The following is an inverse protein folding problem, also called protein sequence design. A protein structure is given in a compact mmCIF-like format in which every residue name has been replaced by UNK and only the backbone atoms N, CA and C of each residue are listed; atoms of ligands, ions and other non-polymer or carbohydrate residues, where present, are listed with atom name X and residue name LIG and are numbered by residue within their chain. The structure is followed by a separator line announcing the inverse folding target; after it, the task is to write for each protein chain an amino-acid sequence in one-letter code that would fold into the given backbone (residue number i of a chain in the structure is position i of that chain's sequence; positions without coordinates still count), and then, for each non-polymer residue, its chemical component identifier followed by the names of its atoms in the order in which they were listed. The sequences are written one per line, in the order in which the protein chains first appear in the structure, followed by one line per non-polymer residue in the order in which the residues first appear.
data_IF_247474924154
#
_entry.id   IF_247474924154
#
_cell.length_a   1.000
_cell.length_b   1.000
_cell.length_c   1.000
_cell.angle_alpha   90.00
_cell.angle_beta   90.00
_cell.angle_gamma   90.00
#
_symmetry.space_group_name_H-M   'P 1'
#
loop_
_entity.id
_entity.type
_entity.pdbx_description
1 polymer ?
#
# COMPACT_ATOMS: atom_id res chain seq x y z
N UNK A 1 -19.44 -18.61 55.97
CA UNK A 1 -18.61 -17.75 55.51
C UNK A 1 -17.53 -19.62 54.80
N UNK A 2 -17.29 -20.44 55.78
CA UNK A 2 -16.59 -21.65 55.33
C UNK A 2 -16.75 -22.13 53.42
N UNK A 3 -18.02 -22.05 52.72
CA UNK A 3 -18.35 -22.41 51.50
C UNK A 3 -17.91 -21.27 50.52
N UNK A 4 -18.25 -19.95 50.51
CA UNK A 4 -17.79 -19.14 50.02
C UNK A 4 -15.69 -19.32 49.87
N UNK A 5 -15.38 -19.48 51.08
CA UNK A 5 -13.75 -19.13 50.97
C UNK A 5 -13.20 -20.65 49.95
N UNK A 6 -14.36 -21.48 49.81
CA UNK A 6 -13.36 -22.59 48.92
C UNK A 6 -14.09 -21.78 47.12
N UNK A 7 -15.42 -21.71 47.09
CA UNK A 7 -15.34 -20.92 45.72
C UNK A 7 -14.35 -19.93 45.37
N UNK A 8 -14.23 -19.27 46.09
CA UNK A 8 -12.89 -18.03 45.47
C UNK A 8 -11.53 -18.95 45.54
N UNK A 9 -11.05 -19.73 46.36
CA UNK A 9 -9.94 -20.64 45.94
C UNK A 9 -9.89 -21.37 44.86
N UNK A 10 -11.28 -21.80 44.86
CA UNK A 10 -11.27 -22.90 43.39
C UNK A 10 -11.50 -21.79 42.05
N UNK A 11 -12.01 -20.90 42.05
CA UNK A 11 -11.37 -20.14 41.13
C UNK A 11 -10.50 -19.06 40.69
N UNK A 12 -9.71 -19.06 41.70
CA UNK A 12 -8.28 -18.60 41.67
C UNK A 12 -7.30 -19.83 40.99
N UNK A 13 -7.54 -21.00 41.71
CA UNK A 13 -7.01 -22.32 40.91
C UNK A 13 -6.98 -22.30 39.61
N UNK A 14 -8.14 -21.95 38.93
CA UNK A 14 -8.59 -21.94 37.69
C UNK A 14 -7.94 -21.02 37.16
N UNK A 15 -7.49 -20.08 37.57
CA UNK A 15 -6.88 -18.67 36.25
C UNK A 15 -5.35 -18.70 36.44
N UNK A 16 -4.60 -19.82 36.89
CA UNK A 16 -3.63 -20.18 37.29
C UNK A 16 -3.12 -21.70 36.46
N UNK A 17 -4.40 -22.23 35.80
CA UNK A 17 -3.70 -23.36 34.92
C UNK A 17 -3.57 -23.20 33.77
N UNK A 18 -3.97 -22.02 33.25
CA UNK A 18 -4.21 -21.60 31.92
C UNK A 18 -2.52 -21.21 31.24
N UNK A 19 -1.64 -21.53 31.93
CA UNK A 19 0.13 -21.57 31.22
C UNK A 19 -0.18 -22.73 30.21
N UNK A 20 -1.01 -22.14 28.94
CA UNK A 20 -0.39 -22.82 28.00
C UNK A 20 0.99 -22.86 27.99
N UNK A 21 1.74 -23.91 27.90
CA UNK A 21 3.29 -24.16 27.41
C UNK A 21 2.97 -23.42 26.26
N UNK A 22 4.15 -22.10 26.11
CA UNK A 22 4.42 -22.00 25.40
C UNK A 22 5.07 -23.09 24.28
N UNK A 23 4.58 -23.29 22.80
CA UNK A 23 4.68 -24.31 22.14
C UNK A 23 6.30 -24.18 21.74
N UNK A 24 6.96 -25.51 21.53
CA UNK A 24 7.88 -25.69 22.06
C UNK A 24 8.54 -25.03 20.78
N UNK A 25 9.67 -24.00 21.05
CA UNK A 25 10.84 -22.97 20.39
C UNK A 25 9.92 -23.22 18.25
N UNK A 26 9.16 -21.91 18.46
CA UNK A 26 9.11 -21.57 16.47
C UNK A 26 10.67 -21.31 16.65
N UNK A 27 11.15 -21.74 15.58
CA UNK A 27 12.75 -20.98 15.06
C UNK A 27 11.82 -19.50 14.96
N UNK A 28 13.25 -18.47 15.34
CA UNK A 28 12.73 -17.35 14.85
C UNK A 28 13.19 -17.04 13.01
N UNK A 29 12.17 -16.63 12.32
CA UNK A 29 12.19 -16.20 11.08
C UNK A 29 13.49 -15.26 10.82
N UNK A 30 14.50 -15.88 10.50
CA UNK A 30 15.87 -15.33 10.61
C UNK A 30 16.68 -16.29 11.11
N UNK A 31 16.70 -17.50 11.81
CA UNK A 31 17.57 -18.46 12.29
C UNK A 31 17.39 -19.47 10.81
N UNK A 32 18.16 -19.47 9.83
CA UNK A 32 18.20 -20.36 8.98
C UNK A 32 18.64 -21.36 9.25
N UNK A 33 17.70 -22.16 9.34
CA UNK A 33 18.07 -23.39 9.53
C UNK A 33 18.75 -24.21 8.36
N UNK A 34 19.98 -24.82 8.72
CA UNK A 34 20.24 -25.40 7.44
C UNK A 34 19.91 -26.55 6.51
N UNK A 35 18.31 -25.93 6.69
CA UNK A 35 17.46 -27.32 5.86
C UNK A 35 17.59 -26.62 4.49
N UNK A 36 18.37 -27.63 3.57
CA UNK A 36 18.11 -27.83 2.17
C UNK A 36 17.10 -28.75 2.32
N UNK A 37 16.11 -27.98 1.78
CA UNK A 37 14.48 -28.89 1.65
C UNK A 37 15.16 -29.70 0.53
N UNK A 38 14.44 -31.20 0.85
CA UNK A 38 14.98 -32.63 -0.13
C UNK A 38 13.56 -32.06 -1.26
N UNK A 39 12.85 -32.42 -0.93
CA UNK A 39 11.38 -32.72 -1.84
C UNK A 39 10.37 -30.85 -1.71
N UNK A 40 9.16 -31.00 -2.26
CA UNK A 40 7.87 -30.15 -2.72
C UNK A 40 7.47 -30.11 -1.34
N UNK A 41 7.37 -31.36 -0.88
CA UNK A 41 6.66 -31.39 0.50
C UNK A 41 6.60 -30.74 1.49
N UNK A 42 8.07 -31.07 1.80
CA UNK A 42 8.81 -30.24 3.17
C UNK A 42 8.87 -28.54 2.31
N UNK A 43 9.31 -28.13 1.27
CA UNK A 43 8.98 -27.15 1.04
C UNK A 43 8.06 -26.06 0.96
N UNK A 44 6.71 -26.79 0.88
CA UNK A 44 5.66 -26.39 1.06
C UNK A 44 4.97 -26.24 2.67
N UNK A 45 5.80 -27.35 3.28
CA UNK A 45 5.85 -27.44 4.40
C UNK A 45 6.19 -26.03 5.62
N UNK A 46 7.44 -25.89 4.99
CA UNK A 46 8.34 -24.84 6.05
C UNK A 46 7.51 -23.57 4.97
N UNK A 47 7.28 -23.27 3.84
CA UNK A 47 6.49 -21.89 2.93
C UNK A 47 5.42 -21.48 4.31
N UNK A 48 4.08 -22.75 4.12
CA UNK A 48 3.19 -22.59 5.32
C UNK A 48 3.20 -22.10 6.58
N UNK A 49 4.41 -23.08 7.79
CA UNK A 49 4.36 -22.73 8.79
C UNK A 49 5.06 -21.11 8.82
N UNK A 50 5.96 -20.62 7.93
CA UNK A 50 6.60 -19.10 7.91
C UNK A 50 5.53 -18.64 7.39
N UNK A 51 4.59 -18.39 6.59
CA UNK A 51 3.29 -17.84 6.70
C UNK A 51 2.49 -17.58 7.91
N UNK A 52 1.99 -18.52 8.30
CA UNK A 52 1.68 -19.41 9.93
C UNK A 52 2.09 -18.10 11.06
N UNK A 53 3.20 -18.02 10.76
CA UNK A 53 3.86 -17.38 11.98
C UNK A 53 3.98 -15.64 11.62
N UNK A 54 4.25 -15.84 10.45
CA UNK A 54 5.24 -14.29 9.63
C UNK A 54 4.07 -13.13 9.31
N UNK A 55 3.23 -14.01 9.14
CA UNK A 55 1.55 -12.84 8.09
C UNK A 55 0.69 -12.13 9.31
N UNK A 56 1.05 -10.56 9.08
CA UNK A 56 0.38 -9.86 10.15
C UNK A 56 -1.14 -9.86 9.96
N UNK A 57 -2.05 -10.24 9.11
CA UNK A 57 -3.32 -9.89 8.55
C UNK A 57 -4.26 -11.07 9.52
N UNK A 58 -3.87 -12.22 10.04
CA UNK A 58 -4.76 -13.25 10.33
C UNK A 58 -6.34 -13.32 11.12
N UNK A 59 -6.35 -11.62 11.76
CA UNK A 59 -7.57 -11.22 12.48
C UNK A 59 -8.49 -10.94 11.63
N UNK A 60 -8.05 -10.40 10.05
CA UNK A 60 -9.11 -9.92 9.54
C UNK A 60 -9.04 -10.78 8.33
N UNK A 61 -8.17 -11.83 7.97
CA UNK A 61 -8.21 -12.73 6.76
C UNK A 61 -9.15 -13.46 6.91
N UNK A 62 -9.93 -14.09 5.95
CA UNK A 62 -10.97 -15.14 6.43
C UNK A 62 -10.54 -16.56 5.89
N UNK A 63 -9.40 -16.78 5.43
CA UNK A 63 -8.53 -17.67 4.46
C UNK A 63 -8.21 -18.85 6.10
N UNK A 64 -9.05 -19.58 5.82
CA UNK A 64 -8.43 -20.90 6.68
C UNK A 64 -7.46 -21.60 6.21
N UNK A 65 -6.12 -21.50 7.30
CA UNK A 65 -5.05 -21.80 6.74
C UNK A 65 -4.44 -22.65 6.83
N UNK A 66 -5.42 -23.39 7.91
CA UNK A 66 -5.17 -25.00 8.15
C UNK A 66 -5.71 -25.74 7.32
N UNK A 67 -6.76 -25.28 6.95
CA UNK A 67 -7.79 -26.19 5.78
C UNK A 67 -6.86 -26.06 4.09
N UNK A 68 -5.88 -24.82 4.04
CA UNK A 68 -4.96 -24.77 3.34
C UNK A 68 -4.40 -26.17 3.84
N UNK A 69 -3.24 -26.24 4.33
CA UNK A 69 -2.52 -26.95 4.36
C UNK A 69 -3.01 -28.36 4.28
N UNK A 70 -4.41 -28.77 5.00
CA UNK A 70 -4.99 -29.89 4.66
C UNK A 70 -5.22 -30.53 3.57
N UNK A 71 -5.60 -29.63 2.23
CA UNK A 71 -6.07 -29.66 1.10
C UNK A 71 -4.51 -30.03 0.02
N UNK A 72 -3.51 -28.89 0.63
CA UNK A 72 -2.78 -28.81 -0.45
C UNK A 72 -1.21 -29.68 -0.22
N UNK A 73 -1.15 -30.08 1.26
CA UNK A 73 -0.28 -30.76 1.66
C UNK A 73 -0.03 -32.33 0.23
N UNK A 74 -1.39 -32.89 0.58
CA UNK A 74 -1.71 -34.49 -0.05
C UNK A 74 -1.01 -34.23 -1.57
N UNK A 75 -0.97 -33.30 -2.15
CA UNK A 75 -0.97 -32.32 -3.34
C UNK A 75 0.88 -32.71 -3.74
N UNK A 76 1.54 -31.68 -3.13
CA UNK A 76 2.58 -31.78 -2.97
C UNK A 76 3.25 -33.03 -2.75
N UNK A 77 2.83 -33.91 -1.90
CA UNK A 77 3.27 -35.35 -2.01
C UNK A 77 3.14 -35.96 -2.68
N UNK A 78 2.33 -35.92 -3.37
CA UNK A 78 1.89 -36.48 -5.12
C UNK A 78 3.02 -36.38 -6.18
N UNK A 79 3.83 -34.70 -6.29
CA UNK A 79 4.11 -34.45 -7.06
C UNK A 79 5.87 -35.11 -6.92
N UNK A 80 6.18 -35.29 -5.40
CA UNK A 80 6.97 -35.75 -4.99
C UNK A 80 7.39 -37.39 -5.30
N UNK A 81 5.89 -38.11 -5.45
CA UNK A 81 6.25 -39.38 -5.96
C UNK A 81 6.35 -39.59 -7.20
N UNK A 82 5.80 -38.40 -7.96
CA UNK A 82 6.35 -38.28 -9.61
C UNK A 82 7.48 -38.36 -10.19
N UNK A 83 7.99 -37.37 -9.21
CA UNK A 83 9.41 -37.01 -9.61
C UNK A 83 10.50 -38.40 -8.88
N UNK A 84 10.02 -39.34 -7.67
CA UNK A 84 10.40 -40.53 -7.11
C UNK A 84 10.32 -41.42 -8.64
N UNK A 85 8.99 -41.80 -9.32
CA UNK A 85 9.03 -42.31 -10.26
C UNK A 85 9.93 -41.95 -11.57
N UNK A 86 10.71 -41.31 -11.48
CA UNK A 86 11.49 -40.04 -13.01
C UNK A 86 11.05 -39.77 -14.28
N UNK A 87 9.32 -39.10 -13.14
CA UNK A 87 8.45 -38.25 -14.02
C UNK A 87 8.92 -36.64 -13.98
N UNK A 88 8.45 -35.60 -14.87
CA UNK A 88 9.19 -34.22 -14.39
C UNK A 88 7.86 -33.30 -13.32
N UNK A 89 8.23 -32.14 -13.24
CA UNK A 89 7.04 -31.58 -12.61
C UNK A 89 7.60 -30.11 -13.83
N UNK A 90 6.89 -29.42 -14.01
CA UNK A 90 6.81 -28.24 -14.99
C UNK A 90 6.62 -27.14 -14.04
N UNK A 91 7.58 -26.06 -14.32
CA UNK A 91 7.38 -24.73 -13.01
C UNK A 91 6.01 -23.97 -13.31
N UNK A 92 4.97 -24.32 -14.56
CA UNK A 92 3.92 -24.56 -14.90
C UNK A 92 2.76 -24.73 -13.83
N UNK A 93 2.86 -25.88 -13.92
CA UNK A 93 2.12 -27.16 -13.01
C UNK A 93 2.28 -26.25 -11.92
N UNK A 94 3.76 -25.96 -10.87
CA UNK A 94 3.64 -25.62 -9.82
C UNK A 94 3.23 -24.61 -9.49
N UNK A 95 3.58 -23.53 -10.49
CA UNK A 95 2.68 -22.32 -10.21
C UNK A 95 1.21 -22.02 -9.64
N UNK A 96 0.62 -23.38 -10.88
CA UNK A 96 -1.10 -23.51 -10.76
C UNK A 96 -1.15 -23.70 -9.43
N UNK A 97 -0.22 -24.67 -8.56
CA UNK A 97 -0.92 -25.23 -7.57
C UNK A 97 -0.43 -24.17 -6.90
N UNK A 98 0.33 -23.62 -6.43
CA UNK A 98 0.77 -22.40 -5.40
C UNK A 98 -0.19 -21.13 -5.64
N UNK A 99 -0.41 -21.01 -6.84
CA UNK A 99 -1.67 -20.02 -6.91
C UNK A 99 -3.16 -20.27 -6.65
N UNK A 100 -3.34 -21.92 -6.30
CA UNK A 100 -4.44 -22.06 -5.40
C UNK A 100 -4.48 -21.82 -4.11
N UNK A 101 -3.49 -22.83 -3.76
CA UNK A 101 -3.07 -22.40 -2.43
C UNK A 101 -3.22 -21.12 -1.91
N UNK A 102 -2.28 -20.07 -2.44
CA UNK A 102 -2.06 -18.93 -1.61
C UNK A 102 -2.64 -17.83 -2.19
N UNK A 103 -3.38 -17.90 -3.65
CA UNK A 103 -4.36 -16.97 -4.14
C UNK A 103 -5.54 -16.25 -2.95
N UNK A 104 -5.88 -16.75 -2.30
CA UNK A 104 -7.01 -16.16 -1.22
C UNK A 104 -6.41 -15.39 0.00
N UNK A 105 -4.74 -15.13 0.01
CA UNK A 105 -4.56 -14.43 0.98
C UNK A 105 -4.80 -12.56 0.96
N UNK A 106 -4.92 -11.87 1.78
CA UNK A 106 -5.58 -10.68 1.88
C UNK A 106 -4.48 -9.65 2.01
N UNK A 107 -2.50 -10.21 1.99
CA UNK A 107 -2.11 -9.10 1.94
C UNK A 107 -2.03 -8.69 0.45
N UNK A 108 -2.35 -7.61 -0.18
CA UNK A 108 -2.03 -6.66 -1.43
C UNK A 108 -0.65 -6.23 -1.56
N UNK A 109 0.22 -6.09 -0.30
CA UNK A 109 1.90 -6.39 -0.79
C UNK A 109 2.13 -7.47 -1.34
N UNK A 110 1.74 -9.00 -0.93
CA UNK A 110 2.49 -10.15 -0.98
C UNK A 110 3.10 -10.52 -2.23
N UNK A 111 4.27 -10.44 -2.24
CA UNK A 111 4.31 -11.45 -3.39
C UNK A 111 5.43 -12.85 -3.00
N UNK A 112 5.04 -13.78 -3.14
CA UNK A 112 5.81 -15.29 -2.70
C UNK A 112 5.94 -15.83 -3.89
N UNK A 113 7.42 -15.92 -3.62
CA UNK A 113 8.63 -16.55 -4.77
C UNK A 113 9.00 -18.16 -4.24
N UNK A 114 8.74 -18.82 -5.43
CA UNK A 114 9.19 -20.69 -5.10
C UNK A 114 10.12 -20.73 -6.23
N UNK A 115 11.21 -21.39 -5.36
CA UNK A 115 11.74 -21.92 -6.90
C UNK A 115 11.45 -23.93 -6.97
N UNK A 116 11.51 -23.92 -8.39
CA UNK A 116 11.29 -25.27 -8.54
C UNK A 116 12.70 -26.04 -8.79
N UNK A 117 13.13 -26.82 -7.67
CA UNK A 117 13.61 -27.31 -6.88
C UNK A 117 14.50 -28.08 -8.33
N UNK A 118 13.85 -28.99 -9.10
CA UNK A 118 14.05 -30.15 -9.94
C UNK A 118 13.96 -29.29 -11.39
N UNK A 119 14.08 -28.34 -11.53
CA UNK A 119 13.82 -27.39 -12.96
C UNK A 119 15.61 -26.81 -13.10
N UNK A 120 15.87 -27.54 -14.06
CA UNK A 120 17.47 -26.62 -14.25
C UNK A 120 17.03 -25.53 -15.55
N UNK A 121 15.70 -25.28 -15.65
CA UNK A 121 15.86 -23.92 -16.48
C UNK A 121 15.70 -22.74 -15.79
N UNK A 122 16.45 -21.81 -16.31
CA UNK A 122 16.55 -20.67 -15.86
C UNK A 122 15.16 -19.82 -15.61
N UNK A 123 13.96 -20.36 -16.05
CA UNK A 123 12.49 -20.00 -16.27
C UNK A 123 12.11 -20.93 -14.72
N UNK A 124 12.80 -21.03 -13.73
CA UNK A 124 12.33 -22.17 -12.23
C UNK A 124 11.76 -21.74 -11.33
N UNK A 125 10.99 -19.95 -11.06
CA UNK A 125 10.62 -19.74 -10.22
C UNK A 125 8.50 -19.42 -10.18
N UNK A 126 8.21 -19.87 -9.43
CA UNK A 126 6.91 -19.80 -9.12
C UNK A 126 6.76 -18.30 -8.81
N UNK A 127 5.80 -17.55 -8.80
CA UNK A 127 5.39 -16.08 -9.00
C UNK A 127 4.10 -16.13 -8.39
N UNK A 128 3.59 -15.88 -6.76
CA UNK A 128 2.50 -16.08 -6.81
C UNK A 128 1.97 -14.03 -5.86
N UNK A 129 0.76 -13.63 -6.53
CA UNK A 129 0.70 -12.70 -5.79
C UNK A 129 -1.04 -12.24 -5.66
N UNK A 130 -1.22 -12.40 -4.94
CA UNK A 130 -2.87 -12.51 -4.29
C UNK A 130 -3.75 -11.16 -4.76
N UNK A 131 -2.65 -10.54 -4.57
CA UNK A 131 -3.93 -9.05 -4.87
C UNK A 131 -4.40 -9.18 -6.71
N UNK A 132 -3.09 -9.67 -7.77
CA UNK A 132 -3.68 -9.79 -8.81
C UNK A 132 -5.04 -10.71 -9.31
N UNK A 133 -5.37 -11.70 -8.86
CA UNK A 133 -6.57 -11.84 -9.21
C UNK A 133 -7.81 -11.48 -8.68
N UNK A 134 -7.71 -10.52 -7.66
CA UNK A 134 -8.81 -9.96 -6.18
C UNK A 134 -9.15 -8.71 -7.42
N UNK A 135 -8.25 -8.05 -7.79
CA UNK A 135 -7.87 -7.01 -8.44
C UNK A 135 -8.54 -6.90 -9.95
N UNK A 136 -8.60 -7.93 -10.59
CA UNK A 136 -9.03 -8.52 -11.94
C UNK A 136 -10.59 -8.68 -11.46
N UNK A 137 -11.15 -8.65 -10.44
CA UNK A 137 -12.86 -9.38 -10.15
C UNK A 137 -13.33 -8.30 -9.97
N UNK A 138 -12.70 -7.02 -9.80
CA UNK A 138 -13.73 -5.70 -9.21
C UNK A 138 -14.19 -5.31 -10.61
N UNK A 139 -15.53 -4.79 -10.22
CA UNK A 139 -16.61 -4.33 -11.65
C UNK A 139 -16.03 -2.77 -12.10
N UNK A 140 -14.95 -2.38 -11.69
CA UNK A 140 -14.44 -1.16 -12.29
C UNK A 140 -12.86 -1.31 -12.79
N UNK A 141 -12.41 -2.51 -12.55
CA UNK A 141 -11.43 -3.05 -13.35
C UNK A 141 -11.52 -2.84 -14.99
N UNK A 142 -10.48 -2.03 -15.25
CA UNK A 142 -10.43 -1.68 -16.50
C UNK A 142 -9.61 -2.01 -17.63
N UNK A 143 -8.17 -1.69 -16.98
CA UNK A 143 -6.67 -1.90 -17.72
C UNK A 143 -5.58 -2.41 -16.31
N UNK A 144 -4.76 -3.14 -17.16
CA UNK A 144 -3.69 -3.63 -15.94
C UNK A 144 -3.14 -2.14 -15.47
N UNK A 145 -2.07 -2.29 -14.62
CA UNK A 145 -1.52 -1.01 -13.83
C UNK A 145 -0.31 -0.17 -14.87
N UNK A 146 0.12 -0.79 -15.75
CA UNK A 146 1.06 -0.63 -17.08
C UNK A 146 0.91 0.29 -17.58
N UNK A 147 -0.38 0.14 -18.57
CA UNK A 147 -0.75 0.17 -19.96
C UNK A 147 -1.94 1.68 -18.82
N UNK A 148 -2.79 1.63 -17.48
CA UNK A 148 -3.44 2.54 -16.90
C UNK A 148 -2.19 3.84 -16.60
N UNK A 149 -1.14 3.80 -16.05
CA UNK A 149 0.03 4.85 -15.34
C UNK A 149 0.52 5.01 -16.46
N UNK A 150 0.82 4.64 -18.11
CA UNK A 150 1.38 4.80 -18.93
C UNK A 150 0.35 6.36 -19.91
N UNK A 151 -1.01 5.24 -19.99
CA UNK A 151 -1.94 6.35 -20.51
C UNK A 151 -2.70 7.91 -19.21
N UNK A 152 -2.40 7.73 -17.82
CA UNK A 152 -2.23 8.91 -17.05
C UNK A 152 -0.81 9.82 -17.68
N UNK A 153 0.07 8.98 -17.72
CA UNK A 153 1.52 9.66 -17.68
C UNK A 153 1.27 10.40 -18.97
N UNK A 154 1.03 10.20 -20.11
CA UNK A 154 0.98 10.49 -21.44
C UNK A 154 -0.43 11.91 -21.55
N UNK A 155 -1.34 11.60 -20.54
CA UNK A 155 -2.81 12.43 -20.76
C UNK A 155 -1.67 14.00 -20.01
N UNK A 156 -1.18 14.04 -18.60
CA UNK A 156 -0.37 14.66 -17.81
C UNK A 156 0.47 15.37 -18.84
N UNK A 157 1.14 14.90 -19.35
CA UNK A 157 2.30 15.30 -20.30
C UNK A 157 2.04 16.14 -21.63
N UNK A 158 0.62 15.77 -22.36
CA UNK A 158 -0.03 16.54 -22.71
C UNK A 158 -0.54 17.58 -22.59
N UNK A 159 -1.23 17.54 -21.04
CA UNK A 159 -1.92 18.77 -20.80
C UNK A 159 -0.41 20.20 -20.37
N UNK A 160 0.47 19.19 -19.58
CA UNK A 160 1.74 20.16 -19.22
C UNK A 160 2.17 20.93 -20.57
N UNK A 161 2.32 20.31 -22.13
CA UNK A 161 2.84 20.93 -23.10
C UNK A 161 1.69 21.82 -24.00
N UNK A 162 0.31 22.03 -23.08
CA UNK A 162 -0.57 22.76 -24.02
C UNK A 162 -1.28 21.71 -25.05
N UNK A 163 -0.82 20.77 -25.22
CA UNK A 163 -1.24 20.06 -26.49
C UNK A 163 -3.01 19.46 -26.17
N UNK A 164 -3.86 19.31 -26.75
CA UNK A 164 -5.21 19.25 -26.47
C UNK A 164 -5.94 19.67 -25.58
N UNK A 165 -5.56 20.63 -24.51
CA UNK A 165 -6.09 21.48 -23.14
C UNK A 165 -7.46 21.97 -24.03
N UNK A 166 -8.16 21.54 -22.81
CA UNK A 166 -9.47 22.42 -22.88
C UNK A 166 -9.75 22.97 -21.64
N UNK A 167 -8.44 23.35 -21.08
CA UNK A 167 -8.43 23.93 -19.99
C UNK A 167 -7.33 25.28 -19.98
N UNK A 168 -8.13 26.39 -19.11
CA UNK A 168 -7.41 27.41 -19.02
C UNK A 168 -6.03 27.00 -17.97
N UNK A 169 -4.53 26.67 -18.75
CA UNK A 169 -3.50 26.09 -17.72
C UNK A 169 -2.36 27.98 -17.80
N UNK A 170 -2.61 28.34 -16.65
CA UNK A 170 -1.72 29.82 -16.56
C UNK A 170 0.14 28.99 -15.94
N UNK A 171 0.46 28.18 -15.93
CA UNK A 171 1.66 27.19 -15.08
C UNK A 171 1.50 25.53 -15.64
N UNK A 172 2.41 25.05 -16.43
CA UNK A 172 2.83 24.13 -16.61
C UNK A 172 4.33 23.50 -16.45
N UNK A 173 4.49 22.17 -15.69
CA UNK A 173 5.71 21.60 -15.81
C UNK A 173 5.42 20.05 -16.12
N UNK A 174 6.45 19.18 -15.87
CA UNK A 174 6.52 17.65 -16.15
C UNK A 174 8.11 17.22 -16.33
N UNK A 175 8.76 16.50 -15.24
CA UNK A 175 9.96 16.39 -15.06
C UNK A 175 9.67 14.93 -14.52
N UNK A 176 10.21 13.98 -15.32
CA UNK A 176 10.71 12.30 -15.27
C UNK A 176 12.24 11.89 -14.43
N UNK A 177 11.70 11.54 -13.02
CA UNK A 177 13.42 11.58 -12.42
C UNK A 177 13.47 10.33 -12.34
N UNK A 178 14.93 9.90 -12.84
CA UNK A 178 15.17 8.32 -13.53
C UNK A 178 16.77 8.26 -12.54
N UNK A 179 16.90 7.74 -11.15
CA UNK A 179 18.14 7.74 -10.89
C UNK A 179 17.98 6.13 -10.73
N UNK A 180 18.85 5.52 -10.13
CA UNK A 180 19.07 4.35 -9.09
C UNK A 180 17.98 4.04 -7.78
N UNK A 181 17.88 5.33 -7.13
CA UNK A 181 17.41 5.34 -6.03
C UNK A 181 16.12 5.94 -6.22
N UNK A 182 15.50 6.81 -7.54
CA UNK A 182 14.37 7.32 -7.09
C UNK A 182 14.15 7.57 -9.20
N UNK A 183 12.56 6.68 -9.05
CA UNK A 183 12.04 6.52 -10.11
C UNK A 183 10.87 7.33 -10.18
N UNK A 184 10.48 8.76 -10.48
CA UNK A 184 9.46 9.17 -10.10
C UNK A 184 8.88 10.09 -11.20
N UNK A 185 7.72 10.20 -11.74
CA UNK A 185 7.33 11.52 -12.44
C UNK A 185 6.41 12.49 -11.78
N UNK A 186 6.57 13.72 -11.94
CA UNK A 186 5.65 14.56 -11.72
C UNK A 186 5.46 15.86 -12.05
N UNK A 187 3.72 15.83 -12.13
CA UNK A 187 3.53 17.08 -13.23
C UNK A 187 2.58 18.55 -12.13
N UNK A 188 2.78 19.36 -12.50
CA UNK A 188 2.51 20.09 -12.09
C UNK A 188 1.82 21.32 -13.03
N UNK A 189 0.42 21.33 -12.48
CA UNK A 189 -0.23 22.91 -13.59
C UNK A 189 -1.15 23.67 -12.55
N UNK A 190 -1.20 24.79 -12.94
CA UNK A 190 -1.99 25.35 -12.31
C UNK A 190 -3.09 26.14 -13.83
N UNK A 191 -4.39 25.50 -13.11
CA UNK A 191 -5.20 25.39 -13.76
C UNK A 191 -5.85 26.79 -13.05
N UNK A 192 -7.10 27.99 -14.28
CA UNK A 192 -7.30 29.02 -14.21
C UNK A 192 -9.06 29.24 -14.42
N UNK A 193 -9.87 29.17 -13.40
CA UNK A 193 -11.40 29.29 -13.66
C UNK A 193 -11.51 30.38 -14.38
N UNK A 194 -12.88 30.95 -15.12
CA UNK A 194 -13.04 31.77 -16.15
C UNK A 194 -13.27 32.89 -15.11
N UNK A 195 -13.69 32.81 -13.93
CA UNK A 195 -13.18 34.31 -12.97
C UNK A 195 -12.06 34.33 -12.37
N UNK A 196 -10.76 33.81 -12.83
CA UNK A 196 -9.53 33.88 -12.58
C UNK A 196 -9.00 33.37 -11.19
N UNK A 197 -10.10 32.73 -10.32
CA UNK A 197 -9.30 32.08 -9.27
C UNK A 197 -8.34 30.76 -9.77
N UNK A 198 -7.26 30.57 -9.09
CA UNK A 198 -6.66 29.10 -9.58
C UNK A 198 -6.64 28.35 -9.03
N UNK A 199 -6.42 26.73 -9.29
CA UNK A 199 -6.28 25.69 -8.71
C UNK A 199 -5.35 25.11 -8.82
N UNK A 200 -4.07 25.01 -7.96
CA UNK A 200 -2.97 24.27 -8.24
C UNK A 200 -3.10 22.63 -7.97
N UNK A 201 -2.86 22.11 -9.20
CA UNK A 201 -2.84 20.57 -9.39
C UNK A 201 -1.34 20.11 -9.43
N UNK A 202 -1.13 18.55 -8.46
CA UNK A 202 0.06 17.79 -8.50
C UNK A 202 -0.44 16.65 -8.77
N UNK A 203 0.27 15.98 -9.58
CA UNK A 203 0.27 14.48 -9.80
C UNK A 203 1.81 13.93 -9.53
N UNK A 204 1.57 12.99 -8.79
CA UNK A 204 2.78 12.08 -8.92
C UNK A 204 2.68 10.53 -9.04
N UNK A 205 3.53 9.87 -9.43
CA UNK A 205 3.65 8.18 -9.66
C UNK A 205 4.38 7.56 -8.33
N UNK A 206 4.98 8.36 -7.36
CA UNK A 206 5.22 8.16 -6.75
C UNK A 206 5.39 9.06 -5.32
N UNK A 207 5.70 8.42 -3.69
CA UNK A 207 6.04 9.23 -2.98
C UNK A 207 7.48 8.96 -3.01
N UNK A 208 8.28 9.73 -3.11
CA UNK A 208 9.76 10.03 -3.09
C UNK A 208 9.85 11.92 -2.87
N UNK A 209 8.74 12.42 -2.01
CA UNK A 209 8.93 14.01 -2.07
C UNK A 209 10.24 14.68 -1.39
N UNK A 210 10.47 13.93 0.18
CA UNK A 210 11.41 13.86 0.71
C UNK A 210 12.90 14.10 0.39
N UNK A 211 13.21 13.08 -0.85
CA UNK A 211 14.35 12.73 -1.32
C UNK A 211 14.46 13.97 -2.47
N UNK A 212 13.65 13.91 -3.16
CA UNK A 212 13.57 14.92 -4.41
C UNK A 212 13.51 16.36 -3.55
N UNK A 213 12.59 16.93 -2.77
CA UNK A 213 13.05 18.33 -2.28
C UNK A 213 14.54 18.49 -1.83
N UNK A 214 15.61 17.43 -1.54
CA UNK A 214 16.75 17.76 -0.91
C UNK A 214 17.54 18.74 -1.85
N UNK A 215 16.81 18.06 -3.21
CA UNK A 215 17.46 18.65 -4.44
C UNK A 215 17.36 20.17 -4.73
N UNK A 216 16.04 20.42 -4.28
CA UNK A 216 15.64 22.11 -4.34
C UNK A 216 16.60 23.41 -4.48
N UNK A 217 17.77 23.28 -3.63
CA UNK A 217 18.98 24.39 -3.58
C UNK A 217 20.06 24.14 -4.35
N UNK A 218 20.08 23.03 -5.56
CA UNK A 218 20.90 22.43 -5.82
C UNK A 218 20.82 22.09 -7.18
N UNK A 219 21.18 23.63 -8.30
CA UNK A 219 21.00 23.09 -9.70
C UNK A 219 21.31 21.98 -10.00
N UNK A 220 22.83 21.16 -9.91
CA UNK A 220 22.77 19.87 -10.46
C UNK A 220 22.20 18.70 -9.80
N UNK A 221 21.59 18.82 -9.25
CA UNK A 221 20.79 17.68 -8.73
C UNK A 221 19.92 17.06 -9.70
N UNK A 222 20.13 16.09 -9.63
CA UNK A 222 18.93 14.96 -10.72
C UNK A 222 17.74 15.09 -10.22
N UNK A 223 17.72 15.60 -9.09
CA UNK A 223 16.07 16.03 -8.64
C UNK A 223 15.31 17.46 -8.92
N UNK A 224 16.67 18.45 -9.16
CA UNK A 224 16.40 19.96 -9.25
C UNK A 224 14.98 20.52 -9.23
N UNK A 225 14.94 20.30 -10.49
CA UNK A 225 13.46 20.57 -11.67
C UNK A 225 12.43 19.86 -11.33
N UNK A 226 12.03 18.84 -10.64
CA UNK A 226 11.05 18.10 -9.83
C UNK A 226 10.36 18.59 -8.82
N UNK A 227 11.73 18.71 -7.78
CA UNK A 227 11.99 19.62 -6.42
C UNK A 227 11.15 20.90 -6.75
N UNK A 228 11.38 21.58 -7.78
CA UNK A 228 10.66 23.18 -8.38
C UNK A 228 9.22 22.99 -8.75
N UNK A 229 8.65 21.84 -9.39
CA UNK A 229 7.55 21.86 -9.20
C UNK A 229 6.93 21.24 -8.36
N UNK A 230 7.20 20.65 -7.26
CA UNK A 230 6.04 20.47 -5.87
C UNK A 230 6.42 21.67 -4.93
N UNK A 231 7.95 22.34 -5.16
CA UNK A 231 7.55 23.66 -4.31
C UNK A 231 6.17 24.78 -5.31
N UNK A 232 6.26 24.90 -6.45
CA UNK A 232 5.86 25.60 -6.83
C UNK A 232 4.34 25.46 -6.45
N UNK A 233 3.77 24.00 -6.62
CA UNK A 233 2.65 23.39 -6.15
C UNK A 233 2.22 23.75 -4.77
N UNK A 234 3.04 23.66 -3.77
CA UNK A 234 3.07 24.01 -2.61
C UNK A 234 2.81 25.66 -2.61
N UNK A 235 3.78 26.34 -2.75
CA UNK A 235 3.77 27.67 -3.07
C UNK A 235 2.48 28.16 -3.22
N UNK A 236 1.67 28.09 -4.27
CA UNK A 236 0.48 27.85 -4.95
C UNK A 236 -0.59 27.61 -4.17
N UNK A 237 -0.87 26.74 -3.71
CA UNK A 237 -1.29 26.52 -2.55
C UNK A 237 -1.31 26.74 -1.17
N UNK A 238 -0.10 27.70 -0.63
CA UNK A 238 -0.16 28.22 0.54
C UNK A 238 -0.25 29.61 0.23
N UNK A 239 0.56 30.31 -0.38
CA UNK A 239 0.41 31.92 -0.79
C UNK A 239 -0.69 32.48 -1.32
N UNK A 240 -1.18 31.39 -2.56
CA UNK A 240 -1.96 32.52 -3.30
C UNK A 240 -3.42 33.20 -2.40
N UNK A 241 -3.37 34.59 -2.31
CA UNK A 241 -4.79 34.80 -1.93
C UNK A 241 -6.09 33.85 -2.12
N UNK A 242 -6.82 34.29 -0.60
CA UNK A 242 -8.05 33.26 -0.39
C UNK A 242 -8.83 33.47 -1.32
N UNK A 243 -9.42 34.71 -1.72
CA UNK A 243 -10.30 34.97 -3.20
C UNK A 243 -9.64 35.04 -4.40
N UNK A 244 -8.57 34.59 -4.43
CA UNK A 244 -7.67 33.82 -5.89
C UNK A 244 -7.84 32.22 -5.82
N UNK A 245 -7.89 31.65 -4.85
CA UNK A 245 -7.28 30.37 -4.78
C UNK A 245 -9.01 29.27 -4.54
N UNK A 246 -9.00 29.23 -5.84
CA UNK A 246 -10.60 28.14 -5.92
C UNK A 246 -10.42 26.50 -4.76
N UNK A 247 -9.16 25.96 -5.40
CA UNK A 247 -9.21 24.94 -4.56
C UNK A 247 -7.67 24.05 -4.61
N UNK A 248 -7.55 23.04 -4.44
CA UNK A 248 -6.00 22.42 -4.42
C UNK A 248 -6.19 20.91 -4.78
N UNK A 249 -5.71 20.44 -5.90
CA UNK A 249 -5.87 19.01 -6.69
C UNK A 249 -4.45 18.24 -6.45
N UNK A 250 -4.53 17.10 -5.71
CA UNK A 250 -3.61 16.40 -5.72
C UNK A 250 -3.84 14.69 -6.27
N UNK A 251 -3.32 14.73 -7.09
CA UNK A 251 -3.72 13.19 -7.93
C UNK A 251 -3.00 11.86 -7.61
N UNK A 252 -3.52 11.21 -6.95
CA UNK A 252 -2.93 9.86 -6.33
C UNK A 252 -3.49 9.27 -7.19
N UNK A 253 -3.76 9.14 -8.70
CA UNK A 253 -4.17 7.78 -9.63
C UNK A 253 -2.63 7.39 -9.79
N UNK A 254 -2.99 5.76 -10.16
CA UNK A 254 -1.45 5.10 -10.45
C UNK A 254 -0.40 5.53 -9.65
N UNK A 255 -0.32 6.27 -8.51
CA UNK A 255 0.79 6.42 -7.56
C UNK A 255 1.03 5.42 -6.49
N UNK A 256 2.00 4.76 -6.93
CA UNK A 256 2.37 3.16 -6.09
C UNK A 256 3.06 3.35 -4.89
N UNK A 257 2.88 4.68 -4.15
CA UNK A 257 3.08 4.57 -2.77
C UNK A 257 4.82 5.31 -2.13
N UNK A 258 4.77 4.99 -1.46
CA UNK A 258 6.53 5.47 -1.19
C UNK A 258 6.84 5.82 0.64
N UNK A 259 7.07 6.92 0.87
CA UNK A 259 7.45 7.22 2.28
C UNK A 259 6.56 7.86 2.86
N UNK A 260 6.13 7.10 4.67
CA UNK A 260 5.37 8.08 5.03
C UNK A 260 5.81 9.61 5.59
N UNK A 261 6.74 9.76 5.66
CA UNK A 261 7.55 11.01 5.94
C UNK A 261 7.07 12.16 4.54
N UNK A 262 6.28 11.92 3.76
CA UNK A 262 5.95 12.21 2.52
C UNK A 262 4.10 13.57 2.86
N UNK A 263 3.35 12.61 3.81
CA UNK A 263 2.49 13.02 4.43
C UNK A 263 3.30 15.00 4.78
N UNK A 264 4.28 14.85 4.78
CA UNK A 264 4.78 16.39 5.24
C UNK A 264 4.68 17.53 4.51
N UNK A 265 4.92 16.95 3.25
CA UNK A 265 4.20 17.73 2.32
C UNK A 265 3.39 17.82 1.35
N UNK A 266 2.18 16.93 1.44
CA UNK A 266 0.84 17.13 0.96
C UNK A 266 0.00 17.29 2.13
N UNK A 267 -0.16 17.01 3.45
CA UNK A 267 -0.78 16.84 4.70
C UNK A 267 -0.79 18.37 5.44
N UNK A 268 0.70 18.02 6.24
CA UNK A 268 1.26 19.19 7.31
C UNK A 268 1.54 21.03 6.60
N UNK A 269 1.23 20.61 5.05
CA UNK A 269 1.30 22.37 4.93
C UNK A 269 -0.09 22.99 5.44
N UNK A 270 -1.04 21.63 5.21
CA UNK A 270 -2.77 22.52 5.03
C UNK A 270 -3.21 22.04 6.57
N UNK A 271 -2.74 21.76 7.65
CA UNK A 271 -3.07 21.84 8.84
C UNK A 271 -2.87 22.98 9.72
N UNK A 272 -2.98 23.28 10.91
CA UNK A 272 -3.04 24.30 12.14
C UNK A 272 -2.98 22.74 13.59
N UNK A 273 -3.25 22.12 13.40
CA UNK A 273 -3.14 20.72 14.71
C UNK A 273 -2.40 19.83 14.27
N UNK A 274 -1.94 19.13 15.08
CA UNK A 274 -1.40 17.63 14.98
C UNK A 274 -2.70 16.76 14.57
N UNK A 275 -2.41 16.32 13.49
CA UNK A 275 -3.36 15.30 12.36
C UNK A 275 -3.27 13.84 12.58
N UNK A 276 -3.93 13.11 13.63
CA UNK A 276 -3.74 11.46 13.75
C UNK A 276 -4.46 11.17 12.10
N UNK A 277 -2.93 10.10 11.83
CA UNK A 277 -2.99 9.83 10.66
C UNK A 277 -3.77 8.31 10.28
N UNK A 278 -3.31 7.49 11.29
CA UNK A 278 -3.19 5.95 11.43
C UNK A 278 -2.87 5.33 12.49
N UNK A 279 -3.62 4.42 13.16
CA UNK A 279 -2.78 3.61 14.00
C UNK A 279 -2.26 1.96 13.34
N UNK A 280 -1.29 1.91 13.96
CA UNK A 280 0.02 0.92 13.85
C UNK A 280 -0.41 -0.30 14.65
N UNK A 281 -0.26 -1.50 13.99
CA UNK A 281 0.57 -2.56 15.06
C UNK A 281 1.45 -3.39 14.23
N UNK A 282 2.02 -4.55 14.77
CA UNK A 282 2.95 -5.76 14.50
C UNK A 282 2.87 -6.53 15.46
N UNK A 283 3.25 -7.56 14.78
CA UNK A 283 3.51 -9.11 15.46
C UNK A 283 4.46 -9.19 16.41
N UNK A 284 4.07 -9.69 17.64
CA UNK A 284 4.79 -9.66 18.79
C UNK A 284 5.26 -11.12 19.16
N UNK A 285 4.69 -12.22 18.43
CA UNK A 285 5.01 -13.70 18.61
C UNK A 285 4.33 -14.94 17.65
N UNK A 286 4.62 -15.70 17.72
CA UNK A 286 4.44 -16.51 16.32
C UNK A 286 2.93 -17.05 16.21
N UNK A 287 2.40 -16.77 17.30
CA UNK A 287 0.66 -17.06 17.02
C UNK A 287 0.17 -16.30 16.68
N UNK A 288 -0.80 -16.35 15.81
CA UNK A 288 -1.84 -15.78 14.31
C UNK A 288 -2.16 -14.62 14.92
N UNK A 289 -2.23 -14.24 16.50
CA UNK A 289 -3.42 -13.18 16.80
C UNK A 289 -2.06 -12.27 17.68
N UNK A 290 -0.79 -12.84 17.97
CA UNK A 290 -0.24 -12.12 19.21
C UNK A 290 0.46 -10.50 18.07
N UNK A 291 -0.55 -9.87 18.67
CA UNK A 291 -0.10 -8.25 18.15
C UNK A 291 0.14 -7.68 19.14
N UNK A 292 0.84 -6.55 18.93
CA UNK A 292 1.32 -5.36 19.87
C UNK A 292 -0.22 -4.59 20.13
N UNK A 293 0.04 -3.58 20.49
CA UNK A 293 -1.21 -3.09 20.84
C UNK A 293 -1.11 -1.73 19.87
N UNK A 294 -2.07 -1.41 19.47
CA UNK A 294 -2.38 -0.16 18.24
C UNK A 294 -1.77 1.16 19.27
N UNK A 295 -0.38 1.37 17.97
CA UNK A 295 0.08 3.33 18.51
C UNK A 295 -0.20 3.14 17.18
N UNK A 296 -0.91 4.66 17.42
CA UNK A 296 -1.07 6.11 16.64
C UNK A 296 -0.14 6.63 16.13
N UNK A 297 -0.25 6.83 14.96
CA UNK A 297 0.58 7.84 14.06
C UNK A 297 0.06 9.22 13.78
N UNK A 298 1.13 10.23 14.42
CA UNK A 298 0.21 11.37 14.46
C UNK A 298 1.37 12.33 13.08
N UNK A 299 0.74 13.45 12.22
CA UNK A 299 1.97 14.45 12.14
C UNK A 299 1.47 16.37 12.64
N UNK A 300 2.79 16.18 12.47
CA UNK A 300 2.29 17.71 12.82
C UNK A 300 2.03 18.93 11.91
N UNK A 301 1.31 20.17 12.10
CA UNK A 301 1.70 21.04 11.43
C UNK A 301 3.22 21.67 10.63
N UNK A 302 3.42 22.08 9.43
CA UNK A 302 4.44 22.30 8.72
C UNK A 302 4.65 24.07 9.29
N UNK A 303 6.06 24.60 9.57
CA UNK A 303 6.19 25.70 10.17
C UNK A 303 5.51 26.76 9.16
N UNK A 304 5.36 26.83 7.62
CA UNK A 304 4.78 27.20 6.79
C UNK A 304 3.41 27.14 6.08
N UNK A 305 2.42 27.24 7.11
CA UNK A 305 1.13 26.55 6.66
C UNK A 305 -0.15 27.02 6.49
N UNK A 306 -1.30 26.96 5.79
CA UNK A 306 -2.69 27.53 5.82
C UNK A 306 -3.85 26.50 6.52
N UNK A 307 -4.74 27.37 6.61
CA UNK A 307 -5.41 26.29 6.85
C UNK A 307 -6.60 26.33 5.90
N UNK A 308 -6.65 25.57 5.37
CA UNK A 308 -7.41 25.76 4.09
C UNK A 308 -9.01 25.22 4.61
N UNK A 309 -9.39 24.69 5.96
CA UNK A 309 -10.56 24.50 6.58
C UNK A 309 -11.02 25.55 7.33
N UNK A 310 -10.38 26.05 7.83
CA UNK A 310 -11.20 27.62 8.32
C UNK A 310 -11.26 28.74 7.02
N UNK A 311 -10.60 28.62 6.35
CA UNK A 311 -10.73 29.34 4.68
C UNK A 311 -12.04 28.97 3.90
N UNK A 312 -12.40 27.75 3.91
CA UNK A 312 -13.37 26.97 3.39
C UNK A 312 -12.68 27.20 2.26
N UNK A 313 -11.60 26.22 1.77
CA UNK A 313 -10.71 26.29 0.65
C UNK A 313 -11.12 24.34 0.21
N UNK A 314 -11.88 23.65 -0.74
CA UNK A 314 -11.59 22.28 -1.21
C UNK A 314 -10.11 21.42 -1.40
N UNK A 315 -9.70 20.62 -0.77
CA UNK A 315 -8.43 19.89 -1.14
C UNK A 315 -9.28 18.45 -1.42
N UNK A 316 -9.04 17.94 -2.81
CA UNK A 316 -9.63 17.21 -3.66
C UNK A 316 -8.32 16.39 -3.87
N UNK A 317 -8.81 15.22 -3.63
CA UNK A 317 -7.97 13.83 -4.16
C UNK A 317 -8.75 13.37 -5.33
N UNK A 318 -7.28 12.97 -6.54
CA UNK A 318 -8.12 11.99 -7.37
C UNK A 318 -7.63 10.07 -7.30
N UNK A 319 -8.23 9.99 -6.76
CA UNK A 319 -7.62 8.18 -6.61
C UNK A 319 -8.38 7.32 -8.06
N UNK A 320 -7.63 6.12 -7.76
CA UNK A 320 -8.20 5.17 -8.66
C UNK A 320 -7.66 3.47 -8.35
N UNK A 321 -8.22 2.66 -9.00
CA UNK A 321 -7.50 1.16 -8.30
C UNK A 321 -6.33 1.09 -8.29
N UNK A 322 -5.84 1.59 -8.60
CA UNK A 322 -3.84 1.83 -8.64
C UNK A 322 -3.28 2.78 -7.92
N UNK A 323 -4.42 3.34 -7.00
CA UNK A 323 -3.68 4.38 -6.18
C UNK A 323 -3.45 3.15 -4.80
N UNK A 324 -2.39 3.18 -4.61
CA UNK A 324 -1.41 1.91 -3.84
C UNK A 324 -0.46 2.66 -2.59
N UNK A 325 -0.72 1.87 -1.45
CA UNK A 325 -0.15 1.96 -0.53
C UNK A 325 -0.20 3.91 -0.25
N UNK A 326 1.64 4.09 0.23
CA UNK A 326 0.93 5.36 0.48
C UNK A 326 0.46 6.70 -0.27
N UNK A 327 0.25 6.30 -1.34
CA UNK A 327 -1.34 6.80 -2.27
C UNK A 327 -2.35 6.53 -1.72
N UNK A 328 -2.66 5.41 -0.67
CA UNK A 328 -3.99 5.14 -0.19
C UNK A 328 -3.95 5.81 1.06
N UNK A 329 -3.17 5.81 1.63
CA UNK A 329 -2.67 6.34 3.27
C UNK A 329 -2.78 8.02 2.86
N UNK A 330 -2.21 8.16 1.52
CA UNK A 330 -2.57 9.98 1.93
C UNK A 330 -4.04 10.28 1.09
N UNK A 331 -4.36 9.61 0.68
CA UNK A 331 -5.82 9.70 -0.31
C UNK A 331 -6.84 9.64 1.21
N UNK A 332 -7.09 8.75 2.28
CA UNK A 332 -7.17 8.59 3.19
C UNK A 332 -7.28 9.82 4.52
N UNK A 333 -6.36 10.02 4.24
CA UNK A 333 -5.86 11.46 4.92
C UNK A 333 -6.52 12.88 4.74
N UNK A 334 -6.29 13.25 3.33
CA UNK A 334 -6.85 14.28 3.04
C UNK A 334 -8.16 14.22 3.36
N UNK A 335 -8.82 13.07 3.18
CA UNK A 335 -10.67 12.76 3.02
C UNK A 335 -10.92 12.94 4.54
N UNK A 336 -10.29 13.03 5.26
CA UNK A 336 -10.84 13.89 6.86
C UNK A 336 -10.61 14.88 7.69
N UNK A 337 -9.72 15.45 6.18
CA UNK A 337 -9.53 17.13 6.57
C UNK A 337 -10.72 17.38 6.18
N UNK A 338 -11.61 19.00 6.99
CA UNK A 338 -12.60 19.24 6.88
C UNK A 338 -13.48 19.64 5.74
N UNK A 339 -12.13 20.07 4.49
CA UNK A 339 -12.83 20.28 3.53
C UNK A 339 -11.96 19.30 1.99
N UNK A 340 -11.63 18.08 2.73
CA UNK A 340 -10.94 17.07 1.75
C UNK A 340 -12.03 16.10 0.79
N UNK A 341 -11.97 15.80 0.15
CA UNK A 341 -12.89 15.50 -1.29
C UNK A 341 -11.93 14.41 -1.75
N UNK A 342 -12.73 12.86 -1.98
CA UNK A 342 -12.21 12.05 -2.96
C UNK A 342 -12.91 12.25 -3.70
N UNK A 343 -11.93 11.95 -5.47
CA UNK A 343 -13.09 11.67 -6.12
C UNK A 343 -12.38 10.79 -7.06
N UNK A 344 -13.01 9.32 -7.78
CA UNK A 344 -12.36 8.59 -8.79
C UNK A 344 -13.44 7.18 -8.76
N UNK A 345 -12.07 6.53 -7.95
CA UNK A 345 -12.34 4.90 -8.03
C UNK A 345 -11.48 4.61 -6.49
N UNK A 346 -12.55 3.69 -5.73
CA UNK A 346 -11.83 2.79 -4.98
C UNK A 346 -10.50 2.03 -4.75
N UNK A 347 -9.44 3.09 -3.85
CA UNK A 347 -7.97 2.39 -3.89
C UNK A 347 -7.31 0.57 -3.91
N UNK A 348 -6.50 0.73 -4.21
CA UNK A 348 -5.87 -1.09 -4.14
C UNK A 348 -6.09 -1.59 -2.98
N UNK A 349 -6.18 -1.62 -2.03
CA UNK A 349 -6.47 -1.82 -0.50
C UNK A 349 -4.72 -2.62 -0.34
N UNK A 350 -3.47 -2.19 -0.58
CA UNK A 350 -2.89 -2.46 -0.10
C UNK A 350 -1.81 -1.53 0.58
N UNK A 351 -2.41 -1.47 1.80
CA UNK A 351 -2.00 -0.27 3.03
C UNK A 351 -1.09 -0.71 4.03
N UNK A 352 -0.82 -1.87 4.28
CA UNK A 352 0.22 -2.28 4.84
C UNK A 352 1.84 -1.62 5.14
N UNK A 353 2.27 -1.09 5.88
CA UNK A 353 3.33 -0.87 6.33
C UNK A 353 4.39 -2.01 5.53
N UNK A 354 5.31 -1.65 4.67
CA UNK A 354 6.22 -2.75 4.42
C UNK A 354 7.87 -1.72 5.08
N UNK A 355 8.71 -2.80 6.02
CA UNK A 355 10.01 -2.59 5.76
C UNK A 355 11.03 -3.68 5.65
N UNK A 356 12.06 -2.91 4.88
CA UNK A 356 12.70 -3.90 3.78
C UNK A 356 13.95 -4.70 4.88
N UNK A 357 14.47 -4.26 5.63
CA UNK A 357 15.52 -4.95 7.02
C UNK A 357 14.35 -5.67 7.64
N UNK A 358 14.83 -6.98 7.76
CA UNK A 358 14.52 -8.02 9.29
C UNK A 358 14.54 -7.03 10.77
N UNK A 359 13.39 -6.68 11.37
CA UNK A 359 13.49 -5.80 12.34
C UNK A 359 13.66 -6.69 13.78
N UNK A 360 14.60 -6.85 14.68
CA UNK A 360 14.83 -7.67 15.56
C UNK A 360 13.24 -7.69 16.64
N UNK A 361 12.54 -6.98 16.35
CA UNK A 361 11.64 -6.99 17.59
C UNK A 361 10.11 -7.56 16.88
N UNK A 362 9.96 -7.81 15.43
CA UNK A 362 8.53 -8.28 14.94
C UNK A 362 8.39 -9.77 14.59
N UNK A 363 7.82 -10.14 14.61
CA UNK A 363 7.62 -11.71 13.65
C UNK A 363 6.62 -11.33 12.20
N UNK A 364 6.66 -10.09 11.81
CA UNK A 364 6.19 -9.95 11.17
C UNK A 364 7.30 -9.38 9.88
N UNK A 365 6.71 -9.29 8.13
CA UNK A 365 7.78 -8.79 7.44
C UNK A 365 8.45 -9.89 6.89
N UNK A 366 8.64 -9.28 5.71
CA UNK A 366 9.56 -10.19 4.67
C UNK A 366 10.33 -11.10 5.24
N UNK A 367 10.29 -12.12 4.50
CA UNK A 367 11.27 -13.45 5.14
C UNK A 367 11.54 -14.59 3.95
N UNK A 368 12.79 -15.38 4.07
CA UNK A 368 13.20 -16.42 3.43
C UNK A 368 13.76 -15.77 2.39
N UNK A 369 14.82 -17.03 2.05
CA UNK A 369 16.29 -16.78 0.91
C UNK A 369 16.22 -17.47 -0.37
N UNK A 370 15.86 -16.74 -1.50
CA UNK A 370 16.01 -17.75 -2.85
C UNK A 370 16.80 -18.60 -3.23
N UNK A 371 18.18 -18.75 -2.20
CA UNK A 371 19.53 -19.53 -2.54
C UNK A 371 19.84 -20.26 -1.52
N UNK A 372 19.01 -20.60 -0.17
CA UNK A 372 19.16 -20.76 0.66
C UNK A 372 18.08 -21.80 1.17
N UNK A 373 16.70 -20.97 1.16
CA UNK A 373 15.54 -21.39 1.44
C UNK A 373 14.63 -21.90 0.18
N UNK A 374 15.20 -21.29 -0.83
CA UNK A 374 14.07 -21.79 -2.23
C UNK A 374 12.76 -21.70 -2.20
N UNK A 375 12.80 -20.21 -1.16
CA UNK A 375 11.45 -19.34 -1.41
C UNK A 375 12.47 -18.03 -0.70
N UNK A 376 10.94 -16.92 -0.81
CA UNK A 376 11.09 -15.25 -0.38
C UNK A 376 9.50 -14.77 -0.34
N UNK A 377 9.22 -14.71 0.68
CA UNK A 377 7.91 -14.10 1.08
C UNK A 377 8.43 -12.20 1.31
N UNK A 378 7.66 -11.47 0.67
CA UNK A 378 7.41 -10.22 0.84
C UNK A 378 6.29 -9.69 0.76
N UNK A 379 5.71 -9.23 2.00
CA UNK A 379 4.79 -9.32 3.11
C UNK A 379 4.93 -7.83 4.18
N UNK A 380 3.40 -7.55 4.36
CA UNK A 380 3.61 -6.41 5.42
C UNK A 380 3.96 -7.01 6.85
N UNK A 381 5.11 -5.62 7.23
CA UNK A 381 5.27 -5.49 9.08
C UNK A 381 4.27 -5.07 9.79
N UNK A 382 3.73 -4.42 9.49
CA UNK A 382 2.40 -3.65 10.30
C UNK A 382 1.33 -3.76 9.08
N UNK A 383 0.50 -3.75 9.74
CA UNK A 383 -0.88 -3.53 9.97
C UNK A 383 -1.24 -2.53 9.98
N UNK A 384 -2.63 -1.63 9.49
CA UNK A 384 -3.01 -0.63 9.99
C UNK A 384 -4.51 -0.65 9.97
N UNK A 385 -4.68 0.38 10.46
CA UNK A 385 -6.54 0.74 11.34
C UNK A 385 -6.53 2.20 11.05
N UNK A 386 -8.00 2.75 10.54
CA UNK A 386 -8.12 4.06 10.34
C UNK A 386 -8.72 4.35 12.28
N UNK A 387 -8.85 5.32 12.29
CA UNK A 387 -9.63 6.20 13.37
C UNK A 387 -11.13 5.40 13.79
N UNK A 388 -12.03 4.78 12.62
CA UNK A 388 -13.42 4.17 12.96
C UNK A 388 -12.50 2.64 13.51
N UNK A 389 -11.07 2.22 13.40
CA UNK A 389 -11.00 0.89 13.69
C UNK A 389 -11.53 0.19 12.38
N UNK A 390 -11.42 0.22 11.54
CA UNK A 390 -11.31 -0.17 9.98
C UNK A 390 -10.11 -0.03 9.80
N UNK A 391 -9.47 -1.80 9.47
CA UNK A 391 -8.76 -2.48 8.72
C UNK A 391 -8.73 -2.40 7.02
N UNK A 392 -7.90 -1.62 6.17
CA UNK A 392 -8.12 -1.31 4.62
C UNK A 392 -7.79 -2.24 3.86
N UNK A 393 -6.23 -3.66 4.29
CA UNK A 393 -6.03 -4.26 3.85
C UNK A 393 -6.80 -4.97 2.81
N UNK A 394 -6.97 -5.02 1.78
CA UNK A 394 -7.35 -6.04 1.43
C UNK A 394 -8.68 -5.04 0.34
N UNK A 395 -9.33 -4.07 0.93
CA UNK A 395 -10.56 -3.68 0.53
C UNK A 395 -10.28 -2.45 -0.41
N UNK A 396 -8.82 -1.29 0.24
CA UNK A 396 -8.95 -0.06 -0.09
C UNK A 396 -9.89 0.93 0.58
N UNK A 397 -9.57 2.11 0.54
CA UNK A 397 -10.54 3.33 0.21
C UNK A 397 -11.32 3.74 -0.60
N UNK A 398 -13.21 3.88 -0.23
CA UNK A 398 -13.85 4.61 -1.17
C UNK A 398 -14.16 5.92 -1.18
N UNK A 399 -13.94 6.58 -2.60
CA UNK A 399 -13.84 8.02 -2.88
C UNK A 399 -15.48 8.42 -2.15
N UNK A 400 -15.72 9.59 -2.41
CA UNK A 400 -16.58 10.45 -1.73
C UNK A 400 -17.54 10.73 -3.01
N UNK A 401 -17.05 10.65 -3.87
CA UNK A 401 -17.69 10.80 -5.21
C UNK A 401 -17.00 9.96 -6.30
N UNK A 402 -18.08 8.45 -6.98
CA UNK A 402 -17.21 7.78 -8.02
C UNK A 402 -17.14 7.68 -9.22
N UNK A 403 -16.26 8.45 -9.55
CA UNK A 403 -16.05 8.24 -11.44
C UNK A 403 -15.26 7.56 -11.68
N UNK A 404 -15.90 6.19 -12.36
CA UNK A 404 -14.95 5.07 -12.74
C UNK A 404 -14.24 5.67 -14.64
N UNK A 405 -13.03 4.93 -14.17
CA UNK A 405 -11.75 5.60 -15.63
C UNK A 405 -12.68 4.86 -16.70
N UNK A 406 -13.29 3.14 -16.43
CA UNK A 406 -13.92 2.67 -17.52
C UNK A 406 -14.89 3.65 -18.56
N UNK A 407 -15.83 4.27 -17.47
CA UNK A 407 -17.28 5.19 -17.62
C UNK A 407 -16.59 6.68 -18.74
N UNK A 408 -16.32 7.59 -17.47
CA UNK A 408 -15.65 8.96 -18.12
C UNK A 408 -14.25 8.91 -18.44
N UNK A 409 -13.23 7.99 -18.58
CA UNK A 409 -11.74 8.18 -18.75
C UNK A 409 -11.18 9.25 -18.05
N UNK A 410 -9.81 9.11 -18.05
CA UNK A 410 -8.84 9.83 -17.00
C UNK A 410 -9.22 11.05 -17.28
N UNK A 411 -9.93 11.63 -18.12
CA UNK A 411 -10.25 13.47 -18.54
C UNK A 411 -11.18 13.47 -17.38
N UNK A 412 -12.42 12.77 -17.59
CA UNK A 412 -13.75 12.57 -16.72
C UNK A 412 -13.34 12.81 -15.53
N UNK A 413 -12.11 12.18 -14.33
CA UNK A 413 -12.19 12.01 -13.32
C UNK A 413 -11.78 13.93 -13.08
N UNK A 414 -10.99 14.45 -13.63
CA UNK A 414 -10.45 15.56 -13.96
C UNK A 414 -11.27 16.47 -14.06
N UNK A 415 -12.40 16.19 -15.02
CA UNK A 415 -13.24 17.32 -14.84
C UNK A 415 -13.96 17.38 -13.91
N UNK A 416 -14.50 16.21 -13.39
CA UNK A 416 -15.50 16.02 -11.88
C UNK A 416 -14.71 17.07 -10.94
N UNK A 417 -12.95 17.00 -11.02
CA UNK A 417 -12.87 17.31 -9.47
C UNK A 417 -12.70 18.78 -9.38
N UNK A 418 -12.57 19.41 -11.23
CA UNK A 418 -12.83 21.11 -11.53
C UNK A 418 -14.13 21.55 -11.47
N UNK A 419 -15.10 20.85 -11.56
CA UNK A 419 -16.37 20.87 -11.55
C UNK A 419 -16.70 21.21 -9.81
N UNK A 420 -16.04 20.27 -8.97
CA UNK A 420 -16.89 20.18 -7.92
C UNK A 420 -16.04 21.26 -6.78
N UNK A 421 -15.20 21.84 -7.19
CA UNK A 421 -14.01 23.05 -6.73
C UNK A 421 -14.63 24.54 -6.98
N UNK A 422 -15.26 24.41 -8.47
CA UNK A 422 -15.93 25.33 -9.41
C UNK A 422 -17.44 25.93 -8.44
N UNK A 423 -18.07 24.36 -8.27
CA UNK A 423 -19.01 24.53 -7.50
C UNK A 423 -19.42 24.07 -5.75
N UNK A 424 -18.06 24.93 -5.22
CA UNK A 424 -18.01 25.00 -3.66
C UNK A 424 -18.37 26.04 -3.13
N UNK A 425 -18.85 26.13 -2.60
CA UNK A 425 -19.42 27.05 -1.50
C UNK A 425 -19.46 27.27 0.01
#
# INVERSE_FOLDING_TARGET
MRKISLIILAAIALTFGSCRKAPDYVPYIGETSNLAYGNYAEQFDVLWNNINTGYVFWDVDETDWDAVYEKYMPQFEALDLRIAAGNSVSTKELQALYDDAMGGLRDHHMLIQVKNMYSNSWDNVVSVNPANNEIKTRDYYYKDSHALSSELSQFNKNLASGSNSSYKISFSGYEKVNTDDVQVTVCYLLFELPDGRLIPYLWQNGYKMSVIMSGLNNTSSPYYKAAQLIDKWKNAAIKTPKNKLAGVILDNRCNNGGYLSDLNHVVSPFIKKDHAVISTRYKEGPGRLEHSVWSPVTIAPSTTNRDLAAENIPYVVLSNIYSISMGEITTYNISQLPTGYVIGERTYGATGPLLSDAIDYTYGGPFGDMEREKHYVYTSTYEIQTHEGFVPEGVGFTPNKEVLTRDAGIKGQLDAALEYIKSYK
#
